data_IF_917091793425
#
_entry.id   IF_917091793425
#
_cell.length_a   1.000
_cell.length_b   1.000
_cell.length_c   1.000
_cell.angle_alpha   90.00
_cell.angle_beta   90.00
_cell.angle_gamma   90.00
#
_symmetry.space_group_name_H-M   'P 1'
#
loop_
_entity.id
_entity.type
_entity.pdbx_description
1 polymer ?
#
# COMPACT_ATOMS: atom_id res chain seq x y z
N UNK A 1 -1.34 0.46 43.65
CA UNK A 1 -0.89 -0.72 43.22
C UNK A 1 0.80 -1.00 43.40
N UNK A 2 1.24 -1.57 44.51
CA UNK A 2 1.85 -2.17 44.82
C UNK A 2 3.08 -3.34 44.07
N UNK A 3 4.00 -3.90 44.30
CA UNK A 3 4.77 -5.07 43.18
C UNK A 3 3.36 -6.03 43.49
N UNK A 4 3.26 -6.46 44.89
CA UNK A 4 2.03 -7.40 45.14
C UNK A 4 0.77 -7.60 44.28
N UNK A 5 0.18 -6.72 43.84
CA UNK A 5 -0.93 -6.32 43.34
C UNK A 5 -0.41 -6.20 41.89
N UNK A 6 0.48 -5.80 41.44
CA UNK A 6 0.55 -6.22 39.98
C UNK A 6 0.38 -8.13 39.36
N UNK A 7 1.43 -8.85 40.21
CA UNK A 7 1.06 -10.10 39.96
C UNK A 7 -0.34 -10.96 40.42
N UNK A 8 -1.36 -10.31 40.70
CA UNK A 8 -2.60 -10.68 40.91
C UNK A 8 -3.57 -9.86 39.54
N UNK A 9 -2.95 -8.71 39.44
CA UNK A 9 -3.31 -7.72 37.90
C UNK A 9 -3.64 -8.43 36.69
N UNK A 10 -2.50 -9.22 36.54
CA UNK A 10 -1.61 -10.19 35.69
C UNK A 10 -2.34 -11.19 36.08
N UNK A 11 -2.43 -11.78 36.67
CA UNK A 11 -3.48 -13.34 36.39
C UNK A 11 -5.02 -13.01 36.78
N UNK A 12 -5.30 -12.10 36.57
CA UNK A 12 -6.59 -11.96 36.66
C UNK A 12 -6.90 -11.30 34.95
N UNK A 13 -5.70 -10.70 34.75
CA UNK A 13 -5.99 -10.02 33.46
C UNK A 13 -5.68 -10.82 32.16
N UNK A 14 -4.61 -12.34 32.73
CA UNK A 14 -4.53 -13.54 31.64
C UNK A 14 -5.69 -14.23 31.68
N UNK A 15 -6.60 -14.18 32.62
CA UNK A 15 -7.72 -14.60 32.85
C UNK A 15 -8.88 -14.28 32.15
N UNK A 16 -8.98 -13.39 32.13
CA UNK A 16 -10.19 -12.29 30.82
C UNK A 16 -10.03 -12.59 29.41
N UNK A 17 -8.59 -12.13 29.49
CA UNK A 17 -7.43 -12.30 27.96
C UNK A 17 -8.14 -13.51 27.29
N UNK A 18 -8.14 -14.58 28.08
CA UNK A 18 -8.20 -16.26 27.58
C UNK A 18 -9.80 -16.08 27.89
N UNK A 19 -10.76 -15.59 28.40
CA UNK A 19 -12.37 -15.98 28.05
C UNK A 19 -12.75 -15.09 26.73
N UNK A 20 -12.31 -14.01 26.66
CA UNK A 20 -12.42 -13.03 25.51
C UNK A 20 -11.72 -13.61 24.35
N UNK A 21 -10.63 -14.07 24.13
CA UNK A 21 -9.96 -14.87 22.71
C UNK A 21 -10.08 -16.46 22.84
N UNK A 22 -11.15 -16.84 23.18
CA UNK A 22 -11.25 -18.51 23.17
C UNK A 22 -10.79 -19.32 22.09
N UNK A 23 -11.03 -18.60 20.71
CA UNK A 23 -10.36 -19.52 19.48
C UNK A 23 -8.95 -19.66 19.36
N UNK A 24 -8.16 -18.53 19.92
CA UNK A 24 -6.87 -18.44 20.21
C UNK A 24 -6.01 -19.17 20.41
N UNK A 25 -4.67 -19.76 19.72
CA UNK A 25 -3.52 -21.10 20.27
C UNK A 25 -2.98 -20.41 21.15
N UNK A 26 -2.84 -19.00 21.69
CA UNK A 26 -1.76 -18.41 22.10
C UNK A 26 -1.56 -18.97 23.77
N UNK A 27 -0.53 -19.25 23.89
CA UNK A 27 -0.33 -19.94 25.49
C UNK A 27 -0.36 -19.36 26.61
N UNK A 28 0.21 -17.78 26.26
CA UNK A 28 0.12 -16.95 27.55
C UNK A 28 -0.11 -15.32 26.53
N UNK A 29 -1.50 -14.90 26.57
CA UNK A 29 -1.79 -13.71 26.58
C UNK A 29 -1.18 -12.53 26.44
N UNK A 30 -1.50 -11.89 28.05
CA UNK A 30 -0.38 -11.11 28.74
C UNK A 30 0.64 -11.12 28.79
N UNK A 31 1.93 -11.36 27.58
CA UNK A 31 3.37 -11.15 27.97
C UNK A 31 4.18 -10.57 29.38
N UNK A 32 4.11 -9.49 29.38
CA UNK A 32 4.25 -8.60 30.84
C UNK A 32 3.51 -7.86 30.90
N UNK A 33 3.70 -6.87 32.19
CA UNK A 33 2.78 -5.86 32.97
C UNK A 33 3.84 -5.14 34.19
N UNK A 34 4.62 -4.35 34.22
CA UNK A 34 5.06 -3.24 34.13
C UNK A 34 4.89 -2.11 35.04
N UNK A 35 5.07 -1.77 35.70
CA UNK A 35 5.41 -0.53 36.37
C UNK A 35 6.12 1.00 35.80
N UNK A 36 5.65 1.87 35.03
CA UNK A 36 6.17 2.71 34.45
C UNK A 36 5.85 4.06 35.19
N UNK A 37 7.03 5.01 35.16
CA UNK A 37 7.22 6.35 35.53
C UNK A 37 6.42 7.02 34.40
N UNK A 38 5.40 7.91 34.13
CA UNK A 38 4.84 8.63 32.94
C UNK A 38 4.16 9.81 33.50
N UNK A 39 3.60 10.67 32.45
CA UNK A 39 2.62 11.51 32.83
C UNK A 39 1.84 11.55 31.36
N UNK A 40 0.75 11.82 31.88
CA UNK A 40 -0.31 12.04 30.54
C UNK A 40 -0.03 13.76 30.02
N UNK A 41 -0.59 14.07 28.59
CA UNK A 41 -0.14 14.77 27.49
C UNK A 41 -1.57 15.50 27.92
N UNK A 42 -2.29 15.79 28.33
CA UNK A 42 -3.41 16.49 28.97
C UNK A 42 -3.16 17.34 30.01
N UNK A 43 -3.23 18.75 30.12
CA UNK A 43 -3.36 19.38 30.76
C UNK A 43 -1.64 19.76 31.86
N UNK A 44 -1.24 20.80 31.65
CA UNK A 44 -0.19 20.81 32.99
C UNK A 44 -0.43 20.42 34.00
N UNK A 45 0.69 19.45 34.66
CA UNK A 45 0.45 18.71 35.69
C UNK A 45 1.49 19.45 37.29
N UNK A 46 1.61 19.67 38.11
CA UNK A 46 2.34 20.07 39.40
C UNK A 46 3.55 18.69 39.25
N UNK A 47 2.31 17.77 39.13
CA UNK A 47 3.64 16.84 39.61
C UNK A 47 4.13 15.88 37.95
N UNK A 48 5.63 15.78 37.73
CA UNK A 48 6.09 15.32 36.66
C UNK A 48 5.89 14.17 36.11
N UNK A 49 5.43 13.31 36.99
CA UNK A 49 5.30 11.83 36.82
C UNK A 49 4.17 11.28 37.59
N UNK A 50 3.72 10.05 37.21
CA UNK A 50 3.01 9.44 37.72
C UNK A 50 2.82 7.76 37.41
N UNK A 51 2.61 6.64 38.27
CA UNK A 51 2.87 5.50 38.11
C UNK A 51 2.00 4.72 37.06
N UNK A 52 2.09 4.52 36.07
CA UNK A 52 1.68 3.63 34.86
C UNK A 52 1.65 2.47 34.64
N UNK A 53 0.91 1.37 34.53
CA UNK A 53 1.03 -0.01 34.15
C UNK A 53 0.94 -0.18 32.42
N UNK A 54 2.59 -0.63 32.35
CA UNK A 54 2.90 -0.76 30.82
C UNK A 54 2.55 -2.29 30.34
N UNK A 55 1.32 -2.84 29.82
CA UNK A 55 1.09 -4.01 29.50
C UNK A 55 1.64 -4.57 28.05
N UNK A 56 2.03 -5.48 27.96
CA UNK A 56 2.25 -5.80 26.52
C UNK A 56 1.45 -7.40 26.54
N UNK A 57 0.95 -7.42 25.22
CA UNK A 57 0.39 -8.52 24.86
C UNK A 57 0.69 -9.55 23.80
N UNK A 58 0.25 -10.83 23.21
CA UNK A 58 0.96 -11.16 22.53
C UNK A 58 0.66 -11.34 20.84
N UNK A 59 0.07 -10.29 21.04
CA UNK A 59 -0.51 -10.16 19.19
C UNK A 59 -1.26 -9.26 18.98
N UNK A 60 -1.01 -7.86 18.32
CA UNK A 60 -1.63 -6.80 18.24
C UNK A 60 -2.87 -7.02 18.39
N UNK A 61 -3.09 -7.59 17.48
CA UNK A 61 -4.92 -8.18 17.52
C UNK A 61 -5.64 -7.94 18.56
N UNK A 62 -5.04 -8.38 19.63
CA UNK A 62 -5.18 -8.52 21.07
C UNK A 62 -5.74 -7.13 21.78
N UNK A 63 -4.79 -6.07 22.00
CA UNK A 63 -4.79 -5.13 22.25
C UNK A 63 -5.99 -4.24 22.18
N UNK A 64 -7.40 -4.45 21.09
CA UNK A 64 -8.59 -3.63 21.20
C UNK A 64 -9.38 -4.66 22.57
N UNK A 65 -9.14 -6.55 22.63
CA UNK A 65 -9.60 -7.05 23.75
C UNK A 65 -9.32 -6.82 24.90
N UNK A 66 -7.79 -6.39 24.93
CA UNK A 66 -7.68 -5.95 26.25
C UNK A 66 -7.85 -4.27 26.63
N UNK A 67 -8.06 -3.68 25.63
CA UNK A 67 -8.80 -2.41 25.83
C UNK A 67 -10.01 -2.43 26.57
N UNK A 68 -10.92 -3.05 25.62
CA UNK A 68 -12.43 -3.49 26.38
C UNK A 68 -12.23 -3.95 27.36
N UNK A 69 -11.40 -4.98 28.34
CA UNK A 69 -11.69 -5.80 29.32
C UNK A 69 -11.54 -4.50 30.39
N UNK A 70 -10.06 -3.81 30.27
CA UNK A 70 -9.51 -2.55 30.96
C UNK A 70 -11.34 -1.56 31.29
N UNK A 71 -11.43 -0.86 30.07
CA UNK A 71 -12.50 0.25 30.04
C UNK A 71 -13.54 -0.13 30.89
N UNK A 72 -14.08 -1.82 30.31
CA UNK A 72 -15.08 -1.63 31.29
C UNK A 72 -15.22 -2.32 32.72
N UNK A 73 -13.59 -2.37 32.91
CA UNK A 73 -13.82 -3.03 34.31
C UNK A 73 -13.30 -4.07 34.66
N UNK A 74 -12.38 -4.85 35.59
CA UNK A 74 -11.50 -5.92 35.94
C UNK A 74 -11.80 -6.04 37.53
N UNK A 75 -12.41 -7.08 37.95
CA UNK A 75 -12.55 -7.27 39.35
C UNK A 75 -11.06 -8.15 40.02
N UNK A 76 -10.17 -7.09 40.47
CA UNK A 76 -9.10 -7.75 41.40
C UNK A 76 -9.27 -8.36 42.60
N UNK A 77 -8.69 -9.51 43.01
CA UNK A 77 -8.85 -10.06 44.18
C UNK A 77 -7.82 -8.71 45.12
N UNK A 78 -8.58 -8.56 45.85
CA UNK A 78 -8.18 -7.53 46.94
C UNK A 78 -7.96 -6.35 46.86
N UNK A 79 -9.07 -6.28 45.51
CA UNK A 79 -8.47 -4.45 45.40
C UNK A 79 -9.94 -4.00 44.87
N UNK A 80 -10.35 -5.51 44.34
CA UNK A 80 -12.25 -4.92 43.69
C UNK A 80 -12.10 -4.74 42.77
N UNK A 81 -13.30 -4.04 42.06
CA UNK A 81 -13.81 -3.80 40.57
C UNK A 81 -12.92 -2.91 40.44
N UNK A 82 -11.56 -2.38 39.01
CA UNK A 82 -11.52 -1.25 38.53
C UNK A 82 -11.79 -1.23 37.33
N UNK A 83 -11.73 -0.13 36.67
CA UNK A 83 -12.26 0.73 35.91
C UNK A 83 -10.69 1.13 35.46
N UNK A 84 -9.92 1.13 33.98
CA UNK A 84 -8.99 1.97 33.70
C UNK A 84 -8.81 2.63 32.31
N UNK A 85 -8.71 3.73 32.49
CA UNK A 85 -8.31 4.20 30.95
C UNK A 85 -6.72 4.28 30.44
N UNK A 86 -7.50 3.43 29.19
CA UNK A 86 -5.91 3.23 28.52
C UNK A 86 -5.08 4.30 27.76
N UNK A 87 -4.32 4.18 26.77
CA UNK A 87 -3.61 4.67 26.74
C UNK A 87 -2.48 4.52 25.26
N UNK A 88 -2.40 4.92 24.29
CA UNK A 88 -1.74 3.70 23.04
C UNK A 88 -2.77 2.57 22.60
N UNK A 89 -3.69 2.70 23.07
CA UNK A 89 -4.58 1.63 22.52
C UNK A 89 -4.81 1.13 21.90
N UNK A 90 -4.68 2.64 20.48
CA UNK A 90 -5.21 2.38 19.55
C UNK A 90 -4.55 2.91 17.95
N UNK A 91 -3.24 2.77 18.35
CA UNK A 91 -1.98 3.03 17.76
C UNK A 91 -1.55 1.57 16.76
N UNK A 92 -1.87 1.93 15.08
CA UNK A 92 -1.41 1.14 14.06
C UNK A 92 -0.35 0.47 14.92
N UNK A 93 -0.09 -1.47 15.23
CA UNK A 93 1.21 -2.06 15.14
C UNK A 93 2.33 -1.40 14.47
N UNK A 94 2.36 -1.56 12.71
CA UNK A 94 3.71 -1.04 12.43
C UNK A 94 3.90 0.25 12.50
N UNK A 95 2.97 1.13 13.05
CA UNK A 95 3.47 2.59 13.29
C UNK A 95 4.00 2.65 14.91
N UNK A 96 3.37 2.05 15.10
CA UNK A 96 3.81 1.83 16.96
C UNK A 96 5.41 1.24 17.00
N UNK A 97 5.67 0.09 16.16
CA UNK A 97 7.28 -0.46 15.76
C UNK A 97 8.18 0.74 15.45
N UNK A 98 7.33 1.89 14.21
CA UNK A 98 8.08 2.71 13.49
C UNK A 98 8.53 3.83 14.52
N UNK A 99 7.69 3.96 15.43
CA UNK A 99 7.94 5.37 16.93
C UNK A 99 9.01 4.80 17.76
N UNK A 100 8.56 3.02 17.99
CA UNK A 100 9.75 2.86 18.89
C UNK A 100 10.98 2.33 18.87
N UNK A 101 11.28 2.72 17.09
CA UNK A 101 12.42 2.08 16.52
C UNK A 101 13.53 2.94 16.17
N UNK A 102 12.40 4.98 16.20
CA UNK A 102 13.01 5.98 15.39
C UNK A 102 12.74 5.87 14.12
N UNK A 103 11.73 4.78 13.52
CA UNK A 103 11.91 4.69 12.02
C UNK A 103 10.60 5.67 11.17
N UNK A 104 11.30 6.74 10.33
CA UNK A 104 10.15 6.76 9.68
C UNK A 104 10.06 6.45 8.13
N UNK A 105 8.72 7.05 7.32
CA UNK A 105 8.79 7.12 6.34
C UNK A 105 9.87 7.41 5.08
N UNK A 106 10.09 6.43 3.92
CA UNK A 106 11.46 6.50 3.12
C UNK A 106 12.36 6.74 3.96
N UNK A 107 12.89 5.87 4.67
CA UNK A 107 14.49 5.82 5.52
C UNK A 107 15.12 5.03 5.23
N UNK A 108 15.94 5.11 5.59
CA UNK A 108 17.72 3.95 5.40
C UNK A 108 17.33 3.32 6.60
N UNK A 109 17.51 1.76 6.88
CA UNK A 109 17.69 1.22 7.24
C UNK A 109 19.34 0.28 7.13
N UNK A 110 20.14 0.02 8.04
CA UNK A 110 21.06 -0.93 8.38
C UNK A 110 21.05 -1.78 9.21
N UNK A 111 21.41 -3.46 8.65
CA UNK A 111 21.59 -3.79 9.49
C UNK A 111 23.13 -4.85 9.72
N UNK A 112 23.64 -4.44 11.16
CA UNK A 112 24.91 -4.42 11.44
C UNK A 112 25.76 -5.42 11.14
N UNK A 113 27.16 -5.67 10.78
CA UNK A 113 27.36 -7.22 10.41
C UNK A 113 27.75 -7.97 11.72
N UNK A 114 27.18 -9.24 11.64
CA UNK A 114 26.86 -10.26 12.45
C UNK A 114 25.72 -10.22 13.45
N UNK A 115 24.48 -9.04 12.83
CA UNK A 115 23.56 -8.93 13.76
C UNK A 115 22.17 -10.04 13.38
N UNK A 116 22.51 -10.04 11.70
CA UNK A 116 21.53 -10.50 10.71
C UNK A 116 22.20 -12.00 10.10
N UNK A 117 21.04 -12.75 10.04
CA UNK A 117 21.33 -13.69 9.19
C UNK A 117 20.52 -14.40 7.94
N UNK A 118 20.95 -15.15 7.05
CA UNK A 118 20.11 -15.13 5.72
C UNK A 118 18.42 -16.42 6.71
N UNK A 119 17.28 -15.59 5.86
CA UNK A 119 16.16 -16.24 6.42
C UNK A 119 16.15 -17.56 6.35
N UNK A 120 15.92 -18.66 7.25
CA UNK A 120 15.55 -20.13 7.00
C UNK A 120 14.94 -20.99 6.40
N UNK A 121 13.50 -20.13 6.14
CA UNK A 121 12.53 -20.42 4.88
C UNK A 121 12.47 -18.86 3.64
N UNK A 122 12.33 -19.11 2.86
CA UNK A 122 12.51 -18.11 2.03
C UNK A 122 11.08 -18.04 1.85
N UNK A 123 10.41 -16.83 2.02
CA UNK A 123 8.66 -16.42 1.70
C UNK A 123 8.28 -15.41 0.58
N UNK A 124 9.29 -14.81 0.23
CA UNK A 124 9.41 -13.89 -0.80
C UNK A 124 10.57 -14.18 -1.47
N UNK A 125 9.99 -13.52 -2.75
CA UNK A 125 10.52 -13.28 -4.06
C UNK A 125 11.86 -12.11 -4.02
N UNK A 126 12.56 -11.81 -3.31
CA UNK A 126 13.44 -10.84 -2.75
C UNK A 126 14.56 -11.20 -2.80
N UNK A 127 15.70 -10.64 -3.65
CA UNK A 127 17.30 -10.95 -3.79
C UNK A 127 17.74 -11.74 -2.66
N UNK A 128 17.38 -10.63 -1.24
CA UNK A 128 17.98 -10.70 -0.11
C UNK A 128 17.05 -10.72 0.81
N UNK A 129 16.98 -12.32 1.42
CA UNK A 129 16.09 -12.24 2.69
C UNK A 129 16.62 -12.60 4.12
N UNK A 130 16.78 -12.06 4.75
CA UNK A 130 17.10 -11.41 6.06
C UNK A 130 16.44 -11.69 7.70
N UNK A 131 17.04 -12.36 8.33
CA UNK A 131 16.31 -12.85 9.81
C UNK A 131 17.49 -11.94 11.14
N UNK A 132 16.72 -10.84 11.39
CA UNK A 132 17.31 -9.84 12.65
C UNK A 132 16.40 -9.39 13.84
N UNK A 133 16.54 -9.48 14.93
CA UNK A 133 16.02 -8.85 15.97
C UNK A 133 15.74 -7.15 15.83
N UNK A 134 14.91 -7.07 16.01
CA UNK A 134 14.49 -5.61 15.74
C UNK A 134 15.17 -4.76 17.01
N UNK A 135 15.85 -5.04 18.30
CA UNK A 135 16.83 -3.90 18.71
C UNK A 135 18.08 -3.98 18.17
N UNK A 136 18.05 -5.26 16.84
CA UNK A 136 19.82 -4.63 16.30
C UNK A 136 20.05 -4.18 14.98
N UNK A 137 18.41 -3.51 14.57
CA UNK A 137 17.96 -2.65 13.43
C UNK A 137 18.55 -0.95 13.79
N UNK A 138 19.16 -0.23 13.06
CA UNK A 138 19.78 0.61 13.19
C UNK A 138 19.13 1.96 12.26
N UNK A 139 18.18 2.63 12.52
CA UNK A 139 17.47 3.68 11.83
C UNK A 139 18.32 4.80 11.43
N UNK A 140 18.44 5.32 10.83
CA UNK A 140 19.68 6.31 10.23
C UNK A 140 18.66 7.76 9.81
N UNK A 141 18.99 9.05 10.18
CA UNK A 141 18.15 9.87 10.27
C UNK A 141 18.46 10.24 8.46
N UNK A 142 17.10 10.99 8.23
CA UNK A 142 17.39 11.18 6.67
C UNK A 142 17.82 12.90 6.26
N UNK A 143 19.61 12.66 6.80
CA UNK A 143 20.02 13.94 6.52
C UNK A 143 21.80 13.23 5.96
N UNK A 144 22.60 14.03 5.39
CA UNK A 144 23.69 14.26 4.82
C UNK A 144 23.61 12.79 3.68
N UNK A 145 24.23 11.90 3.85
CA UNK A 145 24.54 10.59 2.85
C UNK A 145 22.73 9.67 3.01
N UNK A 146 22.12 9.91 4.14
CA UNK A 146 21.01 9.27 4.02
C UNK A 146 20.30 9.99 3.46
N UNK A 147 20.29 11.23 3.12
CA UNK A 147 18.70 12.12 2.64
C UNK A 147 18.69 11.63 0.91
N UNK A 148 19.73 10.72 0.42
CA UNK A 148 19.51 10.32 -0.83
C UNK A 148 18.08 9.16 -0.84
N UNK A 149 18.01 8.89 -2.21
CA UNK A 149 17.05 8.25 -2.60
C UNK A 149 17.34 6.81 -3.20
N UNK A 150 16.97 5.54 -2.57
CA UNK A 150 17.28 4.59 -3.95
C UNK A 150 16.57 4.73 -5.00
N UNK A 151 17.09 4.13 -6.30
CA UNK A 151 17.07 4.18 -7.48
C UNK A 151 15.42 3.30 -7.51
N UNK A 152 14.77 3.73 -6.84
CA UNK A 152 13.02 2.73 -7.47
C UNK A 152 12.51 2.34 -8.92
N UNK A 153 12.58 1.25 -8.61
CA UNK A 153 11.78 0.64 -9.85
C UNK A 153 9.91 0.98 -10.18
N UNK A 154 9.72 2.11 -11.22
CA UNK A 154 8.36 2.36 -11.13
C UNK A 154 8.26 1.98 -12.13
N UNK A 155 6.74 0.96 -12.47
CA UNK A 155 6.23 0.62 -12.93
C UNK A 155 5.04 1.49 -13.82
N UNK A 156 4.60 1.27 -14.71
CA UNK A 156 3.34 2.67 -15.02
C UNK A 156 2.96 2.16 -15.78
N UNK A 157 1.57 1.61 -15.98
CA UNK A 157 0.41 0.52 -16.84
C UNK A 157 -1.10 1.44 -16.90
N UNK A 158 -1.03 0.34 -18.26
CA UNK A 158 -2.62 0.98 -18.25
C UNK A 158 -3.30 -0.24 -19.02
N UNK A 159 -4.59 -0.28 -19.10
CA UNK A 159 -5.32 -1.33 -19.77
C UNK A 159 -6.31 -1.27 -20.58
N UNK A 160 -6.72 -1.69 -21.94
CA UNK A 160 -7.74 -2.19 -22.77
C UNK A 160 -8.97 -2.98 -22.85
N UNK A 161 -9.59 -2.87 -22.61
CA UNK A 161 -10.99 -3.60 -22.76
C UNK A 161 -11.79 -3.77 -23.92
N UNK A 162 -12.21 -4.68 -24.57
CA UNK A 162 -13.31 -4.46 -25.89
C UNK A 162 -14.79 -4.75 -25.22
N UNK A 163 -15.12 -3.55 -24.85
CA UNK A 163 -16.60 -3.32 -24.61
C UNK A 163 -17.54 -3.84 -25.06
N UNK A 164 -18.92 -4.28 -24.75
CA UNK A 164 -20.04 -4.30 -26.06
C UNK A 164 -20.68 -2.28 -25.87
N UNK A 165 -21.01 -2.03 -27.01
CA UNK A 165 -21.78 -0.73 -27.64
C UNK A 165 -23.06 -0.57 -26.46
N UNK A 166 -21.96 0.81 -25.68
CA UNK A 166 -23.08 1.32 -25.12
C UNK A 166 -23.33 1.21 -23.75
N UNK A 167 -22.18 0.14 -23.26
CA UNK A 167 -22.12 -0.28 -21.85
C UNK A 167 -21.01 0.26 -21.72
N UNK A 168 -20.30 0.49 -20.02
CA UNK A 168 -19.44 0.54 -19.49
C UNK A 168 -18.94 -0.46 -19.73
N UNK A 169 -17.34 -1.31 -19.93
CA UNK A 169 -16.72 -2.77 -19.67
C UNK A 169 -16.91 -2.72 -18.44
N UNK A 170 -17.23 -4.14 -17.94
CA UNK A 170 -17.78 -5.38 -16.70
C UNK A 170 -16.92 -6.52 -17.17
N UNK A 171 -16.22 -6.79 -16.04
CA UNK A 171 -15.00 -7.56 -15.64
C UNK A 171 -15.68 -9.06 -16.36
N UNK A 172 -17.35 -9.76 -16.12
CA UNK A 172 -17.97 -10.70 -16.60
C UNK A 172 -18.34 -11.03 -17.89
N UNK A 173 -17.90 -9.91 -18.61
CA UNK A 173 -18.77 -9.94 -19.87
C UNK A 173 -17.15 -9.53 -21.04
N UNK A 174 -16.69 -8.33 -20.67
CA UNK A 174 -15.70 -7.99 -21.63
C UNK A 174 -14.33 -8.30 -21.66
N UNK A 175 -13.44 -8.50 -22.36
CA UNK A 175 -12.24 -9.19 -22.28
C UNK A 175 -11.42 -7.82 -22.04
N UNK A 176 -9.91 -8.61 -21.35
CA UNK A 176 -8.86 -7.74 -21.53
C UNK A 176 -8.17 -7.79 -22.56
N UNK A 177 -7.51 -7.09 -23.48
CA UNK A 177 -7.12 -6.74 -24.82
C UNK A 177 -5.67 -6.29 -24.94
N UNK A 178 -5.47 -5.19 -24.42
CA UNK A 178 -4.21 -5.00 -23.97
C UNK A 178 -3.79 -4.60 -22.62
N UNK A 179 -2.56 -4.53 -22.70
CA UNK A 179 -1.79 -4.09 -21.12
C UNK A 179 -0.56 -3.74 -22.18
N UNK A 180 -0.77 -2.19 -21.79
CA UNK A 180 0.73 -1.64 -21.82
C UNK A 180 1.62 -1.28 -20.59
N UNK A 181 3.13 -1.36 -20.69
CA UNK A 181 3.76 -1.20 -19.41
C UNK A 181 5.00 -0.24 -19.89
N UNK A 182 5.24 0.76 -19.07
CA UNK A 182 6.80 1.34 -18.91
C UNK A 182 7.29 1.13 -17.46
N UNK A 183 8.65 0.84 -17.79
CA UNK A 183 9.75 0.88 -16.40
C UNK A 183 10.62 2.00 -16.12
N UNK A 184 10.48 2.55 -15.47
CA UNK A 184 11.43 3.78 -15.46
C UNK A 184 12.39 3.80 -13.86
N UNK A 185 13.57 3.89 -13.61
CA UNK A 185 14.05 4.24 -12.91
C UNK A 185 14.20 5.14 -12.16
N UNK A 186 13.99 5.56 -10.87
CA UNK A 186 13.82 7.17 -10.24
C UNK A 186 14.79 7.76 -10.16
N UNK A 187 14.21 9.07 -10.96
CA UNK A 187 15.58 9.80 -11.75
C UNK A 187 16.15 10.03 -13.07
N UNK A 188 15.87 9.01 -13.42
CA UNK A 188 16.38 8.77 -14.86
C UNK A 188 14.90 9.49 -15.95
N UNK A 189 15.76 10.01 -17.17
CA UNK A 189 14.06 10.69 -17.88
C UNK A 189 13.25 9.96 -18.69
N UNK A 190 14.16 8.59 -18.87
CA UNK A 190 13.41 7.35 -19.89
C UNK A 190 13.40 6.13 -19.63
N UNK A 191 12.25 5.79 -19.59
CA UNK A 191 12.16 4.42 -19.46
C UNK A 191 12.57 3.37 -19.68
N UNK A 192 13.42 1.99 -19.29
CA UNK A 192 14.26 1.70 -19.72
C UNK A 192 13.97 -0.08 -20.34
N UNK A 193 12.33 -0.19 -20.08
CA UNK A 193 10.93 -0.79 -20.18
C UNK A 193 10.35 -0.25 -21.10
N UNK A 194 9.69 -0.73 -22.20
CA UNK A 194 8.43 0.03 -22.65
C UNK A 194 8.02 -1.60 -24.05
N UNK A 195 6.90 -2.03 -23.01
CA UNK A 195 6.32 -2.91 -23.86
C UNK A 195 4.47 -3.22 -24.13
N UNK A 196 4.29 -3.84 -25.06
CA UNK A 196 2.67 -3.81 -24.81
C UNK A 196 2.28 -5.69 -25.00
N UNK A 197 1.08 -5.90 -24.05
CA UNK A 197 0.91 -6.97 -24.51
C UNK A 197 -0.34 -7.01 -25.23
N UNK A 198 -0.62 -7.56 -25.85
CA UNK A 198 -1.88 -7.61 -27.02
C UNK A 198 -2.32 -9.23 -27.44
N UNK A 199 -3.78 -9.09 -27.24
CA UNK A 199 -4.94 -9.82 -27.60
C UNK A 199 -4.57 -10.08 -29.18
N UNK A 200 -4.58 -10.97 -29.89
CA UNK A 200 -4.14 -11.61 -31.45
C UNK A 200 -3.15 -10.73 -31.71
N UNK A 201 -2.50 -10.87 -33.11
CA UNK A 201 -1.71 -9.78 -33.20
C UNK A 201 -1.32 -8.45 -33.61
N UNK A 202 -0.34 -8.03 -33.18
CA UNK A 202 0.03 -6.53 -33.59
C UNK A 202 1.17 -6.19 -34.20
N UNK A 203 1.00 -5.33 -35.15
CA UNK A 203 2.03 -4.75 -36.09
C UNK A 203 3.00 -4.30 -35.31
N UNK A 204 4.34 -3.93 -35.42
CA UNK A 204 5.78 -3.74 -34.58
C UNK A 204 5.29 -2.15 -34.62
N UNK A 205 6.10 -2.21 -33.63
CA UNK A 205 6.16 -0.56 -32.50
C UNK A 205 7.63 -0.27 -32.77
N UNK A 206 8.35 0.66 -33.06
CA UNK A 206 9.12 1.38 -32.99
C UNK A 206 9.69 1.51 -30.99
N UNK A 207 10.61 0.83 -30.67
CA UNK A 207 11.29 1.36 -29.44
C UNK A 207 10.34 0.52 -28.48
N UNK A 208 9.39 -0.37 -28.88
CA UNK A 208 8.66 -0.98 -28.02
C UNK A 208 8.58 -2.51 -28.18
N UNK A 209 8.36 -3.28 -27.28
CA UNK A 209 8.29 -4.50 -27.34
C UNK A 209 7.01 -4.98 -27.55
N UNK A 210 6.56 -5.68 -28.81
CA UNK A 210 5.00 -5.96 -28.84
C UNK A 210 4.85 -7.41 -28.74
N UNK A 211 4.39 -7.92 -27.57
CA UNK A 211 3.74 -9.18 -27.25
C UNK A 211 2.77 -9.58 -27.67
N UNK A 212 2.39 -10.80 -28.75
CA UNK A 212 0.73 -10.74 -29.00
C UNK A 212 0.70 -12.27 -28.41
N UNK A 213 -0.47 -12.31 -27.92
CA UNK A 213 -1.22 -13.53 -27.71
C UNK A 213 -2.45 -14.32 -28.02
N UNK A 214 -2.89 -15.07 -27.90
CA UNK A 214 -4.20 -16.16 -28.71
C UNK A 214 -4.99 -15.96 -27.59
N UNK A 215 -4.70 -15.87 -26.59
CA UNK A 215 -5.93 -16.36 -25.30
C UNK A 215 -5.14 -15.09 -24.64
N UNK A 216 -6.78 -14.77 -24.02
CA UNK A 216 -6.82 -13.62 -22.89
C UNK A 216 -5.94 -13.80 -21.47
N UNK A 217 -5.97 -15.23 -21.20
CA UNK A 217 -5.15 -16.35 -20.16
C UNK A 217 -4.25 -15.38 -19.92
N UNK A 218 -3.32 -15.84 -20.98
CA UNK A 218 -2.43 -15.89 -21.46
C UNK A 218 -1.40 -14.41 -21.38
N UNK A 219 -2.17 -13.67 -21.34
CA UNK A 219 -1.58 -11.97 -21.51
C UNK A 219 -1.85 -12.08 -19.47
N UNK A 220 -2.52 -12.24 -19.43
CA UNK A 220 -2.67 -12.15 -17.93
C UNK A 220 -1.89 -12.96 -17.11
N UNK A 221 -1.65 -13.82 -17.04
CA UNK A 221 -0.39 -14.24 -16.95
C UNK A 221 0.95 -14.03 -17.40
N UNK A 222 1.14 -13.81 -18.26
CA UNK A 222 2.48 -13.42 -19.06
C UNK A 222 2.60 -11.66 -17.82
N UNK A 223 1.63 -11.06 -17.77
CA UNK A 223 1.94 -9.62 -16.96
C UNK A 223 1.96 -10.09 -15.18
N UNK A 224 1.45 -10.94 -15.04
CA UNK A 224 1.76 -11.65 -13.31
C UNK A 224 3.40 -11.64 -13.35
N UNK A 225 3.53 -12.39 -14.82
CA UNK A 225 5.19 -13.05 -14.76
C UNK A 225 6.35 -11.79 -14.52
N UNK A 226 5.26 -10.72 -16.30
CA UNK A 226 6.40 -9.68 -15.94
C UNK A 226 7.19 -8.88 -15.28
N UNK A 227 5.66 -7.97 -13.71
CA UNK A 227 5.71 -7.89 -12.76
C UNK A 227 6.67 -8.38 -11.87
N UNK A 228 6.45 -10.09 -11.69
CA UNK A 228 7.74 -11.06 -10.80
C UNK A 228 8.75 -10.33 -11.34
N UNK A 229 9.05 -10.57 -12.52
CA UNK A 229 10.81 -10.47 -13.17
C UNK A 229 11.50 -9.09 -12.63
N UNK A 230 10.81 -7.96 -13.18
CA UNK A 230 10.75 -6.58 -13.06
C UNK A 230 10.99 -6.20 -11.94
N UNK A 231 10.11 -6.33 -10.53
CA UNK A 231 9.80 -6.74 -9.33
C UNK A 231 10.14 -4.61 -9.27
N UNK A 232 9.01 -4.10 -9.49
CA UNK A 232 8.46 -2.71 -9.05
C UNK A 232 8.49 -2.25 -7.80
N UNK A 233 8.95 -1.52 -7.33
CA UNK A 233 9.21 -1.10 -5.99
C UNK A 233 7.69 -0.38 -5.68
N UNK A 234 6.95 0.61 -6.83
CA UNK A 234 6.38 1.50 -7.01
C UNK A 234 5.51 1.18 -8.41
N UNK A 235 3.90 0.87 -7.91
CA UNK A 235 3.02 0.94 -9.39
C UNK A 235 2.31 1.97 -9.40
N UNK A 236 2.35 3.01 -10.61
CA UNK A 236 1.34 3.93 -10.88
C UNK A 236 0.61 3.75 -12.02
N UNK A 237 0.29 4.83 -12.02
CA UNK A 237 -1.37 4.78 -13.94
C UNK A 237 -2.44 5.47 -13.06
N UNK A 238 -3.41 5.98 -13.97
CA UNK A 238 -4.45 6.56 -13.78
C UNK A 238 -5.66 6.27 -13.72
N UNK A 239 -5.96 6.20 -12.51
CA UNK A 239 -7.09 5.69 -11.75
C UNK A 239 -7.24 4.27 -11.45
N UNK A 240 -5.90 3.22 -11.61
CA UNK A 240 -5.46 2.17 -11.15
C UNK A 240 -5.99 1.36 -10.23
N UNK A 241 -6.35 2.58 -9.06
CA UNK A 241 -6.62 1.31 -7.88
C UNK A 241 -8.58 1.48 -8.12
N UNK A 242 -8.93 1.65 -8.58
CA UNK A 242 -10.75 1.63 -9.24
C UNK A 242 -11.14 1.12 -9.97
N UNK A 243 -10.53 1.00 -10.51
CA UNK A 243 -10.58 0.68 -12.14
C UNK A 243 -9.52 -0.85 -12.11
N UNK A 244 -8.38 -0.31 -13.28
CA UNK A 244 -7.40 -1.33 -13.66
C UNK A 244 -7.02 -2.45 -12.99
N UNK A 245 -6.27 -2.43 -11.73
CA UNK A 245 -6.42 -3.42 -10.85
C UNK A 245 -7.48 -4.22 -10.41
N UNK A 246 -8.92 -3.80 -10.08
CA UNK A 246 -9.88 -4.13 -9.68
C UNK A 246 -10.23 -5.03 -10.77
N UNK A 247 -10.04 -4.43 -11.78
CA UNK A 247 -10.93 -5.28 -13.33
C UNK A 247 -10.15 -6.08 -13.57
N UNK A 248 -8.32 -6.40 -13.68
CA UNK A 248 -8.02 -7.41 -13.85
C UNK A 248 -8.01 -8.61 -12.89
N UNK A 249 -8.32 -8.12 -11.41
CA UNK A 249 -8.49 -9.33 -10.46
C UNK A 249 -9.68 -9.71 -10.87
N UNK A 250 -10.77 -9.66 -10.41
CA UNK A 250 -12.18 -10.03 -10.85
C UNK A 250 -12.56 -10.72 -12.56
N UNK A 251 -11.55 -10.18 -13.31
CA UNK A 251 -11.28 -10.63 -14.88
C UNK A 251 -10.93 -12.12 -14.63
N UNK A 252 -9.81 -12.30 -13.78
CA UNK A 252 -9.20 -13.19 -13.85
C UNK A 252 -9.74 -14.32 -12.71
N UNK A 253 -10.63 -13.91 -11.98
CA UNK A 253 -11.64 -14.53 -10.83
C UNK A 253 -12.68 -15.23 -12.20
N UNK A 254 -13.24 -14.46 -12.63
CA UNK A 254 -14.30 -14.76 -13.93
C UNK A 254 -13.92 -15.77 -15.03
N UNK A 255 -12.53 -16.03 -15.15
CA UNK A 255 -11.90 -16.53 -15.87
C UNK A 255 -11.06 -18.10 -14.90
N UNK A 256 -11.37 -18.12 -13.58
CA UNK A 256 -11.11 -19.22 -13.11
C UNK A 256 -9.28 -19.59 -12.98
N UNK A 257 -8.51 -17.97 -13.04
CA UNK A 257 -7.12 -18.11 -13.21
C UNK A 257 -6.63 -17.64 -12.10
N UNK A 258 -6.33 -18.84 -10.90
CA UNK A 258 -6.25 -18.92 -9.97
C UNK A 258 -4.85 -18.53 -9.24
N UNK A 259 -3.84 -18.56 -10.17
CA UNK A 259 -2.80 -18.02 -10.19
C UNK A 259 -2.48 -16.48 -10.15
N UNK A 260 -3.22 -15.58 -11.17
CA UNK A 260 -3.03 -14.66 -11.70
C UNK A 260 -2.61 -13.79 -10.07
N UNK A 261 -3.73 -13.34 -9.23
CA UNK A 261 -3.51 -12.34 -8.24
C UNK A 261 -2.41 -12.23 -7.27
N UNK A 262 -1.50 -13.52 -7.28
CA UNK A 262 -0.25 -13.16 -6.91
C UNK A 262 0.97 -12.45 -7.25
N UNK A 263 0.74 -11.05 -7.04
CA UNK A 263 1.17 -9.97 -7.87
C UNK A 263 2.41 -9.42 -6.41
N UNK A 264 1.91 -9.42 -5.48
CA UNK A 264 2.88 -8.96 -4.62
C UNK A 264 4.59 -10.39 -4.25
N UNK A 265 5.21 -9.24 -3.64
CA UNK A 265 6.62 -9.76 -3.09
C UNK A 265 6.74 -10.99 -2.23
N UNK A 266 5.96 -11.33 -1.73
CA UNK A 266 5.23 -12.38 -0.36
C UNK A 266 4.67 -13.51 -1.41
N UNK A 267 5.36 -14.60 -1.54
CA UNK A 267 4.89 -15.80 -1.97
C UNK A 267 3.79 -16.11 -1.53
N UNK A 268 2.60 -17.07 -2.47
CA UNK A 268 1.24 -17.12 -2.21
C UNK A 268 0.37 -16.12 -1.56
N UNK A 269 0.97 -14.81 -1.37
CA UNK A 269 0.09 -13.76 -1.08
C UNK A 269 -0.93 -13.43 -1.90
N UNK A 270 -1.89 -13.49 -2.25
CA UNK A 270 -2.96 -12.74 -3.38
C UNK A 270 -3.16 -11.45 -2.89
N UNK A 271 -3.36 -10.79 -3.70
CA UNK A 271 -4.00 -9.18 -3.86
C UNK A 271 -5.35 -9.25 -3.00
N UNK A 272 -5.20 -7.94 -2.36
CA UNK A 272 -6.53 -7.99 -1.58
C UNK A 272 -7.61 -6.58 -2.16
N UNK A 273 -8.28 -6.83 -2.86
CA UNK A 273 -9.42 -5.18 -3.06
C UNK A 273 -10.29 -5.36 -1.82
N UNK A 274 -10.90 -4.39 -1.70
CA UNK A 274 -11.31 -3.81 -0.66
C UNK A 274 -12.00 -2.49 -0.66
N UNK A 275 -13.15 -2.50 -0.63
CA UNK A 275 -13.91 -1.06 -0.71
C UNK A 275 -14.05 -0.26 0.27
N UNK A 276 -13.97 0.85 0.49
CA UNK A 276 -13.49 1.70 1.10
C UNK A 276 -14.36 3.07 1.35
N UNK A 277 -14.65 3.72 2.14
CA UNK A 277 -15.24 5.46 2.25
C UNK A 277 -14.59 5.97 3.08
N UNK A 278 -13.55 7.17 2.18
CA UNK A 278 -13.20 8.03 2.51
C UNK A 278 -13.86 9.19 2.78
N UNK A 279 -13.73 10.06 4.43
CA UNK A 279 -14.95 11.31 4.42
C UNK A 279 -13.81 12.21 5.17
N UNK A 280 -14.12 13.85 4.93
CA UNK A 280 -13.71 14.82 5.12
C UNK A 280 -14.05 15.98 5.07
N UNK A 281 -14.05 16.86 5.85
CA UNK A 281 -14.55 18.39 5.10
C UNK A 281 -13.54 19.00 3.73
N UNK A 282 -12.79 18.93 4.37
CA UNK A 282 -11.90 19.20 3.55
C UNK A 282 -11.69 18.27 1.94
N UNK A 283 -11.89 17.14 1.68
CA UNK A 283 -11.85 16.44 0.79
C UNK A 283 -12.86 15.66 0.33
N UNK A 284 -14.16 15.83 0.63
CA UNK A 284 -15.65 15.17 0.72
C UNK A 284 -15.80 13.96 0.94
N UNK A 285 -16.57 13.36 1.16
CA UNK A 285 -16.70 11.90 1.07
C UNK A 285 -16.43 11.27 -0.25
N UNK A 286 -15.54 10.59 -0.53
CA UNK A 286 -15.30 9.45 -1.68
C UNK A 286 -15.40 8.15 -1.45
N UNK A 287 -16.21 6.99 -2.20
CA UNK A 287 -16.25 5.72 -2.55
C UNK A 287 -14.77 5.33 -3.18
N UNK A 288 -13.92 4.62 -2.95
CA UNK A 288 -12.56 3.77 -3.39
C UNK A 288 -12.81 2.58 -2.78
N UNK A 289 -11.71 2.02 -3.99
CA UNK A 289 -11.24 0.80 -3.54
C UNK A 289 -9.56 0.82 -3.04
N UNK A 290 -9.14 0.26 -1.93
CA UNK A 290 -8.10 -0.40 -1.50
C UNK A 290 -7.25 -1.13 -1.88
N UNK A 291 -6.48 -1.30 -2.70
CA UNK A 291 -5.90 -2.39 -3.41
C UNK A 291 -4.33 -3.12 -2.79
N UNK A 292 -4.50 -3.82 -1.81
CA UNK A 292 -2.69 -4.09 -1.22
C UNK A 292 -2.49 -4.90 -2.24
N UNK A 293 -1.02 -4.96 -2.61
CA UNK A 293 -0.36 -5.32 -3.03
C UNK A 293 1.20 -5.26 -2.30
N UNK A 294 1.82 -6.52 -1.31
CA UNK A 294 2.47 -6.68 -0.54
C UNK A 294 3.48 -6.80 -0.85
N UNK A 295 4.49 -5.40 -0.55
CA UNK A 295 5.55 -5.50 -0.81
C UNK A 295 6.11 -4.17 -1.73
N UNK A 296 4.64 -4.17 -2.57
CA UNK A 296 5.11 -3.19 -3.59
C UNK A 296 3.84 -1.71 -3.11
N UNK A 297 4.19 -0.54 -3.16
CA UNK A 297 3.65 0.84 -3.02
C UNK A 297 2.77 1.09 -4.55
N UNK A 298 1.31 1.09 -4.19
CA UNK A 298 0.32 1.91 -5.26
C UNK A 298 0.61 3.13 -5.01
N UNK A 299 0.30 3.99 -6.10
CA UNK A 299 0.71 5.02 -6.11
C UNK A 299 -0.56 5.65 -7.61
N UNK A 300 -1.82 5.44 -7.21
CA UNK A 300 -2.86 6.34 -8.05
C UNK A 300 -2.68 7.79 -8.45
N UNK A 301 -2.48 8.35 -9.78
CA UNK A 301 -2.17 9.70 -9.87
C UNK A 301 -3.43 10.33 -9.95
N UNK A 302 -4.96 9.40 -10.01
CA UNK A 302 -5.66 10.82 -10.39
C UNK A 302 -6.40 10.86 -8.57
N UNK A 303 -5.95 9.82 -7.58
CA UNK A 303 -6.13 10.24 -6.05
C UNK A 303 -4.95 11.40 -5.95
N UNK A 304 -4.13 11.20 -6.31
CA UNK A 304 -3.16 12.36 -6.13
C UNK A 304 -3.24 13.69 -6.53
N UNK A 305 -3.79 13.50 -7.56
CA UNK A 305 -4.30 14.76 -8.45
C UNK A 305 -5.81 15.69 -7.66
N UNK A 306 -6.56 14.60 -7.30
CA UNK A 306 -7.75 15.20 -6.72
C UNK A 306 -7.33 15.41 -4.81
N UNK A 307 -6.48 15.29 -4.57
CA UNK A 307 -6.08 15.24 -3.11
C UNK A 307 -5.06 16.68 -3.04
N UNK A 308 -4.26 17.03 -4.50
CA UNK A 308 -3.28 17.91 -4.30
C UNK A 308 -3.67 19.12 -4.90
N UNK A 309 -4.76 19.22 -6.10
CA UNK A 309 -5.28 20.17 -6.71
C UNK A 309 -6.85 20.39 -6.51
N UNK A 310 -7.37 21.20 -7.14
CA UNK A 310 -8.61 21.79 -7.76
C UNK A 310 -8.81 21.83 -8.79
N UNK A 311 -9.07 21.13 -10.10
CA UNK A 311 -9.41 21.34 -11.34
C UNK A 311 -10.77 21.60 -11.53
N UNK A 312 -11.26 22.02 -12.93
CA UNK A 312 -12.60 21.88 -13.12
C UNK A 312 -12.65 19.99 -13.86
N UNK A 313 -12.11 19.70 -14.20
CA UNK A 313 -11.84 18.10 -14.40
C UNK A 313 -10.49 17.51 -14.08
N UNK A 314 -10.66 16.14 -14.00
CA UNK A 314 -9.94 15.26 -13.79
C UNK A 314 -9.62 14.01 -14.29
N UNK A 315 -10.32 14.58 -15.80
CA UNK A 315 -10.01 13.36 -16.72
C UNK A 315 -8.29 13.26 -16.98
N UNK A 316 -7.89 11.91 -17.65
CA UNK A 316 -6.26 12.09 -18.02
C UNK A 316 -5.48 13.30 -18.72
N UNK A 317 -6.65 13.38 -20.04
CA UNK A 317 -6.23 14.37 -21.50
C UNK A 317 -6.41 15.80 -20.37
N UNK A 318 -7.42 15.83 -19.41
CA UNK A 318 -7.50 17.22 -18.72
C UNK A 318 -6.30 17.47 -18.30
N UNK A 319 -5.70 16.53 -17.67
CA UNK A 319 -4.61 17.15 -16.84
C UNK A 319 -3.46 17.03 -17.34
N UNK A 320 -3.32 16.22 -18.51
CA UNK A 320 -2.07 16.29 -19.00
C UNK A 320 -2.16 17.67 -20.17
N UNK A 321 -3.53 17.97 -20.56
CA UNK A 321 -3.43 19.29 -21.26
C UNK A 321 -3.17 20.46 -20.28
N UNK A 322 -3.37 20.44 -19.00
CA UNK A 322 -2.94 21.48 -18.14
C UNK A 322 -1.47 21.56 -17.61
N UNK A 323 -0.93 20.00 -17.10
CA UNK A 323 -0.07 20.29 -16.72
C UNK A 323 1.79 20.04 -18.08
N UNK A 324 1.22 19.26 -18.87
CA UNK A 324 2.00 18.86 -19.90
C UNK A 324 1.87 19.61 -21.08
N UNK A 325 1.17 20.29 -21.08
CA UNK A 325 0.50 21.00 -22.51
C UNK A 325 0.46 19.97 -23.59
N UNK A 326 0.10 18.74 -23.08
CA UNK A 326 -0.40 17.24 -24.32
C UNK A 326 -1.84 16.98 -24.13
N UNK A 327 -2.09 16.36 -25.38
CA UNK A 327 -3.65 16.23 -25.36
C UNK A 327 -3.39 14.57 -26.07
N UNK A 328 -4.28 13.76 -25.34
CA UNK A 328 -4.47 12.35 -25.72
C UNK A 328 -5.26 12.43 -27.54
N UNK A 329 -4.16 11.58 -27.95
CA UNK A 329 -5.54 10.63 -29.47
C UNK A 329 -6.36 10.68 -29.29
N UNK A 330 -7.74 11.13 -29.12
CA UNK A 330 -9.17 10.62 -29.04
C UNK A 330 -9.76 9.27 -29.92
N UNK A 331 -9.59 8.10 -29.18
CA UNK A 331 -9.97 6.71 -29.46
C UNK A 331 -10.88 6.81 -28.62
N UNK A 332 -12.01 6.71 -28.95
CA UNK A 332 -14.06 7.22 -28.36
C UNK A 332 -13.43 5.38 -28.00
N UNK A 333 -14.07 5.27 -26.77
CA UNK A 333 -14.26 3.68 -26.25
C UNK A 333 -15.13 2.81 -27.33
N UNK A 334 -16.44 3.27 -27.67
CA UNK A 334 -16.92 2.73 -28.74
C UNK A 334 -16.78 2.02 -30.29
N UNK A 335 -15.02 2.68 -30.23
CA UNK A 335 -14.58 1.96 -31.40
C UNK A 335 -13.42 1.29 -30.83
N UNK A 336 -13.29 0.99 -29.85
CA UNK A 336 -12.20 0.19 -29.31
C UNK A 336 -12.25 -1.59 -29.91
N UNK A 337 -13.60 -2.05 -29.56
CA UNK A 337 -13.79 -3.01 -30.17
C UNK A 337 -13.80 -3.35 -31.68
N UNK A 338 -14.20 -2.66 -32.23
CA UNK A 338 -14.14 -2.23 -34.03
C UNK A 338 -12.56 -2.31 -33.88
N UNK A 339 -11.83 -1.58 -33.93
CA UNK A 339 -10.20 -1.65 -33.64
C UNK A 339 -9.55 -3.24 -33.65
N UNK A 340 -10.23 -3.79 -32.59
CA UNK A 340 -9.76 -5.03 -32.12
C UNK A 340 -9.96 -6.29 -32.93
N UNK A 341 -11.20 -5.91 -33.51
CA UNK A 341 -11.81 -7.12 -34.55
C UNK A 341 -11.22 -6.73 -36.23
N UNK A 342 -10.66 -5.55 -36.07
CA UNK A 342 -9.82 -5.27 -37.38
C UNK A 342 -8.43 -6.30 -37.67
N UNK A 343 -7.62 -5.71 -38.28
CA UNK A 343 -6.23 -6.19 -38.51
C UNK A 343 -5.49 -5.66 -37.77
N UNK A 344 -4.06 -5.98 -37.82
CA UNK A 344 -2.89 -6.22 -36.96
C UNK A 344 -2.70 -4.30 -36.62
N UNK A 345 -2.95 -3.61 -37.86
CA UNK A 345 -2.32 -2.04 -37.73
C UNK A 345 -3.45 -1.55 -37.00
N UNK A 346 -4.67 -2.09 -36.87
CA UNK A 346 -5.81 -1.33 -36.27
C UNK A 346 -5.38 -1.63 -34.92
N UNK A 347 -5.18 -2.88 -34.44
CA UNK A 347 -4.96 -3.19 -33.22
C UNK A 347 -3.30 -2.55 -32.57
N UNK A 348 -2.29 -1.94 -34.03
CA UNK A 348 -1.26 -1.46 -33.18
C UNK A 348 -1.56 0.03 -32.53
N UNK A 349 -2.82 0.77 -33.70
CA UNK A 349 -3.30 2.18 -33.20
C UNK A 349 -4.10 2.15 -31.71
N UNK A 350 -4.41 1.00 -31.24
CA UNK A 350 -4.86 0.78 -30.42
C UNK A 350 -3.56 0.95 -28.96
N UNK A 351 -2.86 0.10 -29.75
CA UNK A 351 -1.65 -0.20 -28.43
C UNK A 351 -0.66 1.24 -28.72
N UNK A 352 -0.74 2.48 -29.55
CA UNK A 352 0.00 3.08 -29.10
C UNK A 352 -0.69 3.95 -28.35
N UNK A 353 -2.10 3.97 -28.75
CA UNK A 353 -3.15 4.84 -27.78
C UNK A 353 -2.89 3.87 -26.15
N UNK A 354 -2.83 3.01 -26.13
CA UNK A 354 -2.75 2.57 -24.67
C UNK A 354 -1.35 2.28 -23.86
N UNK A 355 -0.43 3.07 -25.22
CA UNK A 355 1.19 3.28 -24.36
C UNK A 355 1.41 4.64 -24.58
N UNK A 356 0.53 5.57 -24.96
CA UNK A 356 0.21 6.61 -24.47
C UNK A 356 -0.10 7.08 -23.04
N UNK A 357 -1.31 6.23 -22.89
CA UNK A 357 -1.91 6.30 -21.81
C UNK A 357 -1.16 5.73 -20.50
N UNK A 358 -0.38 5.01 -20.60
CA UNK A 358 0.23 4.45 -19.44
C UNK A 358 1.49 5.31 -19.37
N UNK A 359 1.98 6.22 -20.80
CA UNK A 359 3.21 7.07 -20.29
C UNK A 359 3.22 8.36 -19.64
N UNK A 360 1.53 8.64 -19.84
CA UNK A 360 1.45 10.12 -19.29
C UNK A 360 1.46 10.41 -17.63
N UNK A 361 1.24 9.03 -16.61
CA UNK A 361 1.22 9.44 -15.31
C UNK A 361 2.55 9.52 -14.95
N UNK A 362 3.48 8.49 -15.77
CA UNK A 362 5.11 9.00 -15.80
C UNK A 362 5.33 10.24 -15.40
N UNK A 363 5.04 11.13 -17.19
CA UNK A 363 5.36 12.14 -16.99
C UNK A 363 4.59 13.18 -16.26
N UNK A 364 3.55 13.06 -15.78
CA UNK A 364 2.50 13.96 -14.51
C UNK A 364 3.48 13.46 -13.45
N UNK A 365 4.08 12.09 -12.80
CA UNK A 365 4.59 11.78 -11.54
C UNK A 365 5.91 12.70 -11.59
N UNK A 366 6.54 12.94 -12.84
CA UNK A 366 7.98 13.52 -12.95
C UNK A 366 7.62 15.05 -12.58
N UNK A 367 6.76 15.40 -13.53
CA UNK A 367 6.78 16.61 -14.09
C UNK A 367 6.20 17.42 -12.58
N UNK A 368 5.27 17.03 -11.91
CA UNK A 368 5.12 17.13 -10.12
C UNK A 368 5.94 16.60 -9.14
N UNK A 369 7.21 16.48 -9.50
CA UNK A 369 7.95 15.97 -8.95
C UNK A 369 7.73 15.11 -7.10
N UNK A 370 6.23 14.13 -7.78
CA UNK A 370 5.36 13.71 -6.53
C UNK A 370 6.08 12.59 -5.64
N UNK A 371 7.01 11.64 -6.38
CA UNK A 371 8.11 11.19 -5.49
C UNK A 371 8.81 11.63 -4.62
N UNK A 372 9.45 12.80 -4.94
CA UNK A 372 9.88 13.44 -3.81
C UNK A 372 9.81 14.00 -3.08
N UNK A 373 8.26 14.80 -3.54
CA UNK A 373 7.71 15.43 -2.43
C UNK A 373 7.01 14.76 -1.15
N UNK A 374 6.69 13.33 -1.90
CA UNK A 374 5.53 12.10 -0.99
C UNK A 374 6.93 11.41 -0.01
N UNK A 375 8.40 11.27 -0.77
CA UNK A 375 9.37 10.88 0.13
C UNK A 375 9.82 11.83 1.53
N UNK A 376 9.57 13.23 1.11
CA UNK A 376 10.11 13.83 2.30
C UNK A 376 8.89 14.11 3.05
N UNK A 377 7.60 13.67 2.85
CA UNK A 377 6.13 14.16 3.25
C UNK A 377 6.23 12.92 4.67
N UNK A 378 6.68 11.75 4.12
CA UNK A 378 7.20 10.78 5.37
C UNK A 378 8.10 10.76 5.63
N UNK A 379 9.29 11.30 5.53
CA UNK A 379 9.83 11.60 6.63
C UNK A 379 9.70 12.28 7.53
N UNK A 380 9.02 13.33 7.12
CA UNK A 380 9.23 14.80 7.65
C UNK A 380 8.00 14.23 8.93
N UNK A 381 6.95 13.21 8.73
CA UNK A 381 5.71 12.70 9.24
C UNK A 381 6.00 11.56 10.08
N UNK A 382 7.03 10.80 10.23
CA UNK A 382 6.93 9.55 10.05
C UNK A 382 6.27 8.70 10.44
N UNK A 383 5.30 8.78 9.10
CA UNK A 383 4.16 7.54 8.23
C UNK A 383 4.64 7.19 7.40
N UNK A 384 4.26 5.48 7.58
CA UNK A 384 4.35 5.15 5.74
C UNK A 384 4.34 6.04 4.15
N UNK A 385 4.75 5.78 3.60
CA UNK A 385 4.53 6.44 2.22
C UNK A 385 2.74 6.23 1.47
N UNK A 386 2.47 5.27 1.81
CA UNK A 386 1.03 4.32 1.50
C UNK A 386 -0.18 5.30 1.97
N UNK A 387 0.20 5.65 3.55
CA UNK A 387 -0.51 6.89 4.56
C UNK A 387 -1.05 8.10 3.62
N UNK A 388 -0.12 8.28 3.23
CA UNK A 388 -0.13 9.76 2.19
C UNK A 388 -1.19 10.25 1.66
N UNK A 389 -1.50 8.79 0.84
CA UNK A 389 -2.55 8.67 -0.49
C UNK A 389 -4.27 8.42 0.81
N UNK A 390 -4.11 7.28 1.25
CA UNK A 390 -5.13 6.80 1.40
C UNK A 390 -5.60 6.93 3.53
N UNK A 391 -5.00 8.18 3.65
CA UNK A 391 -5.24 8.59 5.35
C UNK A 391 -5.59 10.33 5.09
N UNK A 392 -6.02 10.85 6.12
CA UNK A 392 -6.57 11.97 6.22
C UNK A 392 -4.97 12.93 6.83
N UNK A 393 -5.28 13.98 7.13
CA UNK A 393 -4.22 14.43 8.22
C UNK A 393 -3.45 14.11 9.89
N UNK A 394 -4.68 13.88 10.43
CA UNK A 394 -4.94 13.25 11.94
C UNK A 394 -3.52 12.22 12.35
N UNK A 395 -3.52 11.06 11.36
CA UNK A 395 -2.27 10.20 11.47
C UNK A 395 -0.92 10.78 11.84
N UNK A 396 -0.83 11.79 10.76
CA UNK A 396 0.72 12.52 10.51
C UNK A 396 0.95 12.95 12.02
N UNK A 397 -0.28 14.11 12.64
CA UNK A 397 -0.01 14.98 14.03
C UNK A 397 0.20 13.88 15.05
N UNK A 398 -0.76 12.78 14.85
CA UNK A 398 -0.55 11.74 15.66
C UNK A 398 0.90 10.55 16.07
N UNK A 399 1.46 10.44 14.94
CA UNK A 399 2.83 9.99 14.44
C UNK A 399 3.70 11.01 14.70
N UNK A 400 3.55 12.23 15.00
CA UNK A 400 4.14 12.89 15.60
C UNK A 400 4.40 13.81 16.72
N UNK A 401 3.33 13.52 17.45
CA UNK A 401 2.91 13.72 18.95
C UNK A 401 3.34 12.38 19.54
N UNK A 402 3.79 11.60 19.16
CA UNK A 402 4.37 10.20 19.90
C UNK A 402 5.84 9.71 19.49
#
# INVERSE_FOLDING_TARGET
>A
MGPDDISRFHQTLEGRMKESNRSSNVPRFVKRVELVQKQTIMHYQTQQSQPFLKIVVALPTMVASCRGILERGITIEGLGSKSFLTYESNILFALRFMIDCNIVGGNWIELPAGKYRKAACIMSYCQLELDCLYSDLVSHAAEGEYSKMAPFRILSFDIECAGRKGHFPEPTHDPVIQIANLVTHQGEDQPFVRNVMTLKSCSPIVGVEVMSFDAERDILLAWRDFIREVDPDIIIGYNICKFDMPYLIERAEVLKIAEFPILGRIRNSRVRVRDTTFSSRQYGVRESKDVTIEGRVQFDLLQAMQRDYKLSSYSLNSVSAHFLGEQKEDVHHSIISDLQNGNPETRRRLAVYCLKDAYLPQRLLDKLMYIYNYVEMARVTGVPISFLLSRGQSIKVLSQLL
#
